data_IF_110964616848
#
_entry.id   IF_110964616848
#
_cell.length_a   1.000
_cell.length_b   1.000
_cell.length_c   1.000
_cell.angle_alpha   90.00
_cell.angle_beta   90.00
_cell.angle_gamma   90.00
#
_symmetry.space_group_name_H-M   'P 1'
#
loop_
_entity.id
_entity.type
_entity.pdbx_description
1 polymer ?
#
# COMPACT_ATOMS: atom_id res chain seq x y z
N UNK A 1 -22.77 -23.82 3.19
CA UNK A 1 -21.16 -23.24 3.71
C UNK A 1 -20.16 -23.71 2.35
N UNK A 2 -20.36 -24.22 1.46
CA UNK A 2 -19.05 -23.77 0.08
C UNK A 2 -19.33 -22.72 -0.67
N UNK A 3 -20.43 -22.30 -1.01
CA UNK A 3 -20.06 -20.54 -1.65
C UNK A 3 -19.52 -19.58 -0.85
N UNK A 4 -19.46 -19.85 0.38
CA UNK A 4 -18.67 -18.39 0.76
C UNK A 4 -16.85 -19.03 0.54
N UNK A 5 -16.46 -19.66 0.90
CA UNK A 5 -15.44 -20.33 0.48
C UNK A 5 -15.03 -19.86 -1.05
N UNK A 6 -15.29 -19.92 -1.97
CA UNK A 6 -15.10 -19.55 -3.39
C UNK A 6 -15.44 -18.19 -3.60
N UNK A 7 -16.15 -17.35 -3.14
CA UNK A 7 -16.07 -16.26 -3.29
C UNK A 7 -15.25 -15.64 -2.49
N UNK A 8 -14.39 -16.17 -1.30
CA UNK A 8 -13.38 -15.10 -0.74
C UNK A 8 -12.09 -15.66 -1.45
N UNK A 9 -12.26 -16.77 -1.77
CA UNK A 9 -10.83 -16.90 -3.14
C UNK A 9 -10.96 -16.32 -4.41
N UNK A 10 -12.00 -15.73 -4.86
CA UNK A 10 -11.86 -14.70 -5.85
C UNK A 10 -11.17 -13.38 -5.18
N UNK A 11 -11.95 -12.61 -4.31
CA UNK A 11 -11.14 -11.47 -3.74
C UNK A 11 -9.57 -11.61 -3.51
N UNK A 12 -8.83 -12.55 -2.87
CA UNK A 12 -7.52 -13.02 -2.87
C UNK A 12 -6.92 -13.32 -4.51
N UNK A 13 -8.02 -13.96 -5.32
CA UNK A 13 -7.06 -13.88 -6.81
C UNK A 13 -6.72 -12.20 -7.32
N UNK A 14 -8.39 -11.63 -7.00
CA UNK A 14 -7.98 -10.20 -7.64
C UNK A 14 -7.25 -9.73 -6.90
N UNK A 15 -6.79 -9.72 -5.40
CA UNK A 15 -5.41 -9.01 -4.86
C UNK A 15 -4.35 -9.52 -5.68
N UNK A 16 -4.27 -10.65 -5.61
CA UNK A 16 -2.76 -11.03 -6.42
C UNK A 16 -2.48 -11.07 -8.08
N UNK A 17 -3.83 -10.68 -8.49
CA UNK A 17 -3.71 -10.12 -10.34
C UNK A 17 -3.28 -8.61 -9.80
N UNK A 18 -4.17 -7.48 -8.67
CA UNK A 18 -3.36 -6.18 -8.57
C UNK A 18 -1.64 -6.20 -8.06
N UNK A 19 -1.78 -7.06 -7.32
CA UNK A 19 -0.28 -6.83 -6.73
C UNK A 19 0.53 -7.06 -7.98
N UNK A 20 0.18 -8.48 -9.04
CA UNK A 20 1.00 -8.36 -10.24
C UNK A 20 0.89 -7.40 -11.04
N UNK A 21 0.09 -6.94 -11.16
CA UNK A 21 -0.43 -5.26 -12.23
C UNK A 21 1.03 -4.55 -11.51
N UNK A 22 0.50 -4.03 -10.32
CA UNK A 22 1.68 -3.12 -9.40
C UNK A 22 2.77 -3.08 -10.09
N UNK A 23 3.19 -4.95 -9.49
CA UNK A 23 4.83 -5.31 -9.74
C UNK A 23 5.18 -5.11 -11.46
N UNK A 24 4.78 -5.40 -11.82
CA UNK A 24 4.65 -4.90 -13.69
C UNK A 24 4.88 -3.49 -13.98
N UNK A 25 3.98 -3.12 -13.42
CA UNK A 25 4.20 -1.55 -13.69
C UNK A 25 5.48 -0.56 -13.30
N UNK A 26 6.06 -1.44 -11.92
CA UNK A 26 7.27 -0.88 -10.88
C UNK A 26 8.35 -0.76 -12.39
N UNK A 27 8.43 -1.76 -13.12
CA UNK A 27 9.58 -1.72 -13.93
C UNK A 27 9.31 -0.91 -15.48
N UNK A 28 8.12 -0.14 -15.36
CA UNK A 28 7.78 0.66 -16.43
C UNK A 28 8.31 2.05 -16.78
N UNK A 29 8.40 2.95 -18.07
CA UNK A 29 8.47 4.35 -18.10
C UNK A 29 7.31 4.78 -17.25
N UNK A 30 6.33 4.84 -17.95
CA UNK A 30 5.01 5.05 -17.12
C UNK A 30 4.47 4.40 -16.10
N UNK A 31 4.93 3.94 -14.90
CA UNK A 31 3.71 3.39 -13.86
C UNK A 31 2.79 3.69 -13.49
N UNK A 32 2.44 5.19 -13.93
CA UNK A 32 1.15 5.41 -13.05
C UNK A 32 -0.48 4.67 -13.50
N UNK A 33 -0.45 4.06 -14.85
CA UNK A 33 -1.77 3.36 -15.08
C UNK A 33 -1.44 2.49 -14.30
N UNK A 34 -0.33 1.45 -14.43
CA UNK A 34 -0.70 0.50 -13.62
C UNK A 34 -0.44 0.09 -11.99
N UNK A 35 -0.17 1.28 -11.14
CA UNK A 35 -0.50 1.64 -9.73
C UNK A 35 -1.91 1.52 -9.68
N UNK A 36 -2.73 2.63 -10.35
CA UNK A 36 -4.01 3.31 -10.78
C UNK A 36 -4.75 1.69 -9.95
N UNK A 37 -4.61 0.99 -11.47
CA UNK A 37 -5.53 -0.11 -11.84
C UNK A 37 -5.24 -1.00 -10.93
N UNK A 38 -4.22 -1.48 -10.29
CA UNK A 38 -3.66 -2.49 -9.37
C UNK A 38 -4.37 -2.33 -8.02
N UNK A 39 -3.97 -0.66 -7.56
CA UNK A 39 -4.48 -0.40 -6.09
C UNK A 39 -6.36 -0.66 -6.21
N UNK A 40 -6.98 -0.02 -7.17
CA UNK A 40 -8.27 -0.68 -7.37
C UNK A 40 -8.94 -1.80 -7.35
N UNK A 41 -8.12 -2.70 -7.85
CA UNK A 41 -7.84 -4.07 -7.65
C UNK A 41 -7.88 -4.44 -5.77
N UNK A 42 -6.41 -3.81 -5.33
CA UNK A 42 -6.16 -4.34 -4.20
C UNK A 42 -7.54 -3.70 -3.29
N UNK A 43 -7.92 -2.48 -3.31
CA UNK A 43 -8.96 -1.65 -2.63
C UNK A 43 -10.58 -2.57 -2.47
N UNK A 44 -10.61 -2.97 -3.86
CA UNK A 44 -11.36 -3.78 -3.56
C UNK A 44 -11.50 -5.30 -2.41
N UNK A 45 -10.35 -5.95 -3.00
CA UNK A 45 -10.55 -6.58 -2.02
C UNK A 45 -9.66 -6.72 -0.64
N UNK A 46 -9.29 -5.25 -0.15
CA UNK A 46 -9.38 -4.89 0.75
C UNK A 46 -10.47 -4.30 1.62
N UNK A 47 -11.63 -3.95 0.60
CA UNK A 47 -13.53 -3.43 1.52
C UNK A 47 -13.33 -5.29 1.43
N UNK A 48 -13.45 -5.81 1.08
CA UNK A 48 -14.36 -7.25 1.00
C UNK A 48 -13.63 -7.51 2.81
N UNK A 49 -12.68 -8.00 2.38
CA UNK A 49 -11.53 -8.32 3.96
C UNK A 49 -11.93 -7.21 4.80
N UNK A 50 -12.10 -6.21 5.11
CA UNK A 50 -12.65 -4.93 6.05
C UNK A 50 -11.33 -4.29 6.33
N UNK A 51 -10.55 -4.53 6.07
CA UNK A 51 -9.09 -4.42 6.20
C UNK A 51 -8.90 -2.73 6.09
N UNK A 52 -9.47 -1.97 7.20
CA UNK A 52 -9.31 -0.33 6.68
C UNK A 52 -8.08 -0.02 6.42
N UNK A 53 -6.78 -0.46 7.26
CA UNK A 53 -5.82 0.33 7.10
C UNK A 53 -5.30 -0.15 5.24
N UNK A 54 -5.43 -1.28 4.97
CA UNK A 54 -4.96 -1.44 3.47
C UNK A 54 -6.15 -0.47 2.30
N UNK A 55 -7.12 -0.56 2.85
CA UNK A 55 -8.21 0.77 2.01
C UNK A 55 -7.43 1.80 2.01
N UNK A 56 -7.08 2.34 3.16
CA UNK A 56 -6.83 3.93 3.26
C UNK A 56 -4.86 3.78 2.50
N UNK A 57 -4.12 2.71 2.41
CA UNK A 57 -3.16 2.74 1.73
C UNK A 57 -3.24 2.62 0.37
N UNK A 58 -4.41 2.01 -0.05
CA UNK A 58 -4.59 2.32 -1.47
C UNK A 58 -5.53 2.86 -1.88
N UNK A 59 -5.98 3.85 -1.11
CA UNK A 59 -6.57 5.16 -1.56
C UNK A 59 -5.56 6.33 -1.68
N UNK A 60 -4.05 5.90 -0.53
CA UNK A 60 -3.40 7.26 -0.78
C UNK A 60 -2.66 7.08 -1.76
N UNK A 61 -2.66 5.65 -2.23
CA UNK A 61 -1.49 5.60 -3.59
C UNK A 61 -2.12 6.00 -4.87
N UNK A 62 -3.60 5.58 -4.77
CA UNK A 62 -3.99 5.95 -5.69
C UNK A 62 -4.44 7.14 -6.25
N UNK A 63 -4.77 8.31 -5.32
CA UNK A 63 -4.27 9.67 -5.32
C UNK A 63 -3.20 10.34 -5.49
N UNK A 64 -1.86 9.58 -5.18
CA UNK A 64 -0.55 10.17 -5.45
C UNK A 64 -0.40 9.58 -6.94
N UNK A 65 -0.70 8.82 -7.47
CA UNK A 65 -0.49 8.38 -8.85
C UNK A 65 -1.54 9.32 -9.63
N UNK A 66 -2.46 9.37 -9.12
CA UNK A 66 -3.49 10.28 -10.12
C UNK A 66 -3.03 11.71 -9.78
N UNK A 67 -2.78 12.07 -9.02
CA UNK A 67 -1.92 13.40 -8.99
C UNK A 67 -0.98 13.52 -9.99
N UNK A 68 -0.12 12.55 -10.22
CA UNK A 68 0.85 12.96 -11.46
C UNK A 68 0.38 12.34 -12.89
N UNK A 69 -0.42 11.79 -13.17
CA UNK A 69 -1.20 11.61 -14.01
C UNK A 69 -1.78 13.22 -14.39
N UNK A 70 -2.67 13.78 -13.71
CA UNK A 70 -3.57 15.01 -14.41
C UNK A 70 -2.23 15.70 -14.21
N UNK A 71 -0.73 15.78 -13.98
CA UNK A 71 -0.31 17.07 -14.11
C UNK A 71 0.04 17.79 -12.82
N UNK A 72 -0.42 17.70 -12.03
CA UNK A 72 -0.48 18.23 -10.57
C UNK A 72 0.83 18.21 -9.88
N UNK A 73 1.63 19.76 -9.81
CA UNK A 73 2.81 19.71 -9.34
C UNK A 73 3.68 18.69 -8.00
N UNK A 74 4.19 19.02 -8.12
CA UNK A 74 5.42 17.92 -6.70
C UNK A 74 5.13 18.19 -5.95
N UNK A 75 4.64 19.16 -5.14
CA UNK A 75 4.03 19.87 -3.53
C UNK A 75 2.86 19.11 -3.20
N UNK A 76 2.33 19.49 -4.44
CA UNK A 76 0.67 18.31 -4.22
C UNK A 76 1.08 16.84 -3.85
N UNK A 77 1.48 16.24 -4.95
CA UNK A 77 2.01 14.71 -4.93
C UNK A 77 2.64 14.51 -3.85
N UNK A 78 3.28 15.22 -2.71
CA UNK A 78 3.44 14.72 -1.57
C UNK A 78 2.68 15.04 -0.55
N UNK A 79 2.05 16.58 -0.20
CA UNK A 79 1.52 16.50 0.52
C UNK A 79 0.03 16.28 0.77
N UNK A 80 -0.24 15.40 -0.43
CA UNK A 80 -1.56 15.23 -0.47
C UNK A 80 -1.63 13.27 -0.05
N UNK A 81 -0.92 12.48 -0.26
CA UNK A 81 -0.05 11.41 0.79
C UNK A 81 0.33 11.83 2.33
N UNK A 82 1.09 12.42 2.74
CA UNK A 82 1.16 13.58 4.14
C UNK A 82 0.17 13.63 4.75
N UNK A 83 -0.96 14.25 4.02
CA UNK A 83 -2.05 14.75 4.96
C UNK A 83 -3.14 13.73 5.06
N UNK A 84 -3.36 13.00 4.35
CA UNK A 84 -4.34 11.30 4.72
C UNK A 84 -3.59 10.73 5.53
N UNK A 85 -1.93 10.47 5.89
CA UNK A 85 -1.43 9.80 6.32
C UNK A 85 -2.19 10.24 7.47
N UNK A 86 -1.86 11.67 7.75
CA UNK A 86 -2.44 12.73 9.30
C UNK A 86 -3.84 12.13 9.33
N UNK A 87 -4.28 12.21 8.61
CA UNK A 87 -5.66 11.99 9.05
C UNK A 87 -6.67 10.56 9.23
N UNK A 88 -5.22 9.47 8.81
CA UNK A 88 -5.81 8.03 9.14
C UNK A 88 -5.03 8.17 10.54
N UNK A 89 -4.03 8.89 11.39
CA UNK A 89 -3.83 8.81 12.12
C UNK A 89 -4.44 9.57 13.15
N UNK A 90 -5.30 10.61 12.75
CA UNK A 90 -5.84 10.83 14.12
C UNK A 90 -7.30 10.55 14.11
N UNK A 91 -8.02 9.69 12.93
CA UNK A 91 -9.13 8.76 12.53
C UNK A 91 -8.39 7.36 13.54
N UNK A 92 -7.11 7.09 13.66
CA UNK A 92 -7.42 5.57 14.76
C UNK A 92 -7.10 5.94 15.97
N UNK A 93 -6.80 7.53 16.14
CA UNK A 93 -6.54 7.63 17.41
C UNK A 93 -8.14 8.19 17.99
N UNK A 94 -9.02 8.90 17.39
CA UNK A 94 -10.12 8.78 17.54
C UNK A 94 -11.10 7.39 17.84
N UNK A 95 -10.88 6.08 17.16
CA UNK A 95 -11.00 5.19 17.52
C UNK A 95 -10.56 4.27 18.65
N UNK A 96 -9.76 4.88 19.53
CA UNK A 96 -8.90 4.00 20.35
C UNK A 96 -8.02 3.10 19.91
N UNK A 97 -7.49 2.85 18.88
CA UNK A 97 -6.87 2.26 18.83
C UNK A 97 -5.52 2.71 18.78
N UNK A 98 -4.98 3.14 19.74
CA UNK A 98 -4.01 4.36 19.85
C UNK A 98 -2.30 3.36 20.57
N UNK A 99 -2.56 1.84 20.99
CA UNK A 99 -1.91 1.24 21.71
C UNK A 99 -0.81 0.15 20.76
N UNK A 100 -1.02 0.45 19.06
CA UNK A 100 -0.76 -0.54 18.12
C UNK A 100 0.82 0.28 17.82
N UNK A 101 2.08 0.12 18.52
CA UNK A 101 3.66 0.37 17.45
C UNK A 101 3.35 0.13 16.26
N UNK A 102 3.26 -0.80 15.70
CA UNK A 102 2.90 -1.58 14.68
C UNK A 102 2.27 -1.46 13.96
N UNK A 103 0.89 -0.46 13.77
CA UNK A 103 -0.09 0.47 13.49
C UNK A 103 0.92 1.49 12.82
N UNK A 104 1.83 2.42 13.80
CA UNK A 104 2.16 3.50 13.54
C UNK A 104 3.34 3.58 12.65
N UNK A 105 4.15 2.47 13.12
CA UNK A 105 4.84 1.40 11.87
C UNK A 105 4.42 1.84 10.52
N UNK A 106 2.76 1.18 10.54
CA UNK A 106 2.31 1.36 9.15
C UNK A 106 2.33 2.63 8.31
N UNK A 107 1.60 3.46 9.10
CA UNK A 107 1.57 4.80 8.64
C UNK A 107 2.45 5.11 8.66
N UNK A 108 3.57 5.50 9.56
CA UNK A 108 4.51 6.12 8.46
C UNK A 108 5.00 5.13 7.46
N UNK A 109 4.84 4.00 7.12
CA UNK A 109 5.38 3.37 5.74
C UNK A 109 4.47 4.36 4.51
N UNK A 110 3.11 3.94 4.71
CA UNK A 110 2.58 4.89 3.57
C UNK A 110 3.09 6.18 3.25
N UNK A 111 3.06 7.12 4.08
CA UNK A 111 4.06 8.66 4.36
C UNK A 111 5.39 8.08 3.16
N UNK A 112 6.21 7.50 4.03
CA UNK A 112 7.33 6.77 3.57
C UNK A 112 7.54 6.01 1.66
N UNK A 113 6.55 5.50 2.17
CA UNK A 113 6.25 4.86 0.75
C UNK A 113 6.26 6.06 -0.82
N UNK A 114 4.67 7.04 -0.33
CA UNK A 114 4.35 7.79 -1.38
C UNK A 114 4.94 8.73 -1.20
N UNK A 115 6.57 8.89 -0.21
CA UNK A 115 7.53 10.31 -0.53
C UNK A 115 8.79 9.45 -1.58
N UNK A 116 9.14 8.54 -0.90
CA UNK A 116 10.19 7.78 -1.80
C UNK A 116 9.56 7.86 -3.69
N UNK A 117 8.58 7.35 -3.75
CA UNK A 117 8.02 7.17 -4.96
C UNK A 117 8.23 8.86 -5.83
N UNK A 118 7.35 9.89 -4.76
CA UNK A 118 7.33 11.08 -5.75
C UNK A 118 8.90 11.63 -5.89
N UNK A 119 9.94 11.29 -4.78
CA UNK A 119 11.41 11.97 -5.16
C UNK A 119 12.00 10.86 -5.84
N UNK A 120 11.50 9.86 -6.18
CA UNK A 120 12.95 8.91 -6.88
C UNK A 120 13.50 8.27 -5.91
N UNK A 121 13.49 8.27 -4.89
CA UNK A 121 14.48 8.03 -3.57
C UNK A 121 14.35 6.83 -3.30
N UNK A 122 15.08 6.22 -3.55
CA UNK A 122 15.10 4.68 -3.46
C UNK A 122 15.35 3.79 -1.91
N UNK A 123 15.95 4.69 -1.17
CA UNK A 123 16.24 4.72 0.75
C UNK A 123 14.79 4.99 1.13
N UNK A 124 14.03 5.95 0.92
CA UNK A 124 13.21 5.84 1.74
C UNK A 124 12.05 5.21 0.86
N UNK A 125 11.83 5.25 -0.24
CA UNK A 125 10.95 3.93 -0.70
C UNK A 125 11.41 2.58 -0.11
N UNK A 126 11.89 1.79 0.00
CA UNK A 126 12.62 0.59 0.99
C UNK A 126 12.23 1.20 1.94
N UNK A 127 11.90 1.58 2.82
CA UNK A 127 12.12 1.86 4.37
C UNK A 127 10.43 2.22 4.30
N UNK A 128 10.06 2.87 3.96
CA UNK A 128 8.13 3.17 3.29
C UNK A 128 7.84 1.24 3.04
N UNK A 129 7.61 0.70 2.16
CA UNK A 129 7.86 -0.07 1.94
C UNK A 129 7.75 -1.30 2.86
N UNK A 130 9.27 -1.77 3.30
CA UNK A 130 9.84 -2.34 4.84
C UNK A 130 8.49 -2.36 5.89
N UNK A 131 7.97 -1.23 6.41
CA UNK A 131 7.34 -0.81 7.38
C UNK A 131 5.77 -1.08 6.96
N UNK A 132 5.57 -1.25 5.52
CA UNK A 132 4.07 -1.50 5.18
C UNK A 132 4.14 -2.83 5.48
N UNK A 133 5.47 -3.73 5.06
CA UNK A 133 5.52 -5.00 4.90
C UNK A 133 5.43 -6.06 6.41
N UNK A 134 6.53 -5.32 7.17
CA UNK A 134 6.16 -5.92 8.78
C UNK A 134 4.66 -5.75 9.82
N UNK A 135 3.72 -4.07 8.79
CA UNK A 135 2.55 -4.10 9.22
C UNK A 135 2.03 -5.45 8.73
N UNK A 136 1.69 -5.63 7.62
CA UNK A 136 1.16 -6.74 6.56
C UNK A 136 1.44 -7.90 7.76
N UNK A 137 2.73 -7.99 7.84
CA UNK A 137 2.96 -9.66 8.36
C UNK A 137 2.06 -9.70 9.82
N UNK A 138 2.24 -8.56 10.77
CA UNK A 138 1.72 -8.74 12.04
C UNK A 138 0.19 -8.65 12.01
N UNK A 139 -0.63 -8.12 10.91
CA UNK A 139 -1.87 -8.37 11.02
C UNK A 139 -2.78 -9.78 10.00
N UNK A 140 -1.69 -9.98 9.51
CA UNK A 140 -2.30 -11.54 9.00
C UNK A 140 -1.28 -12.57 9.84
N UNK A 141 -0.12 -12.68 10.60
CA UNK A 141 -0.28 -13.58 12.29
C UNK A 141 -1.66 -13.14 12.99
N UNK A 142 -1.95 -12.31 13.26
CA UNK A 142 -3.01 -12.04 13.71
C UNK A 142 -4.61 -13.12 13.52
N UNK A 143 -4.40 -13.59 12.65
CA UNK A 143 -5.76 -14.49 11.93
C UNK A 143 -6.29 -13.01 10.66
N UNK A 144 -6.21 -12.44 9.93
CA UNK A 144 -6.00 -11.88 9.02
C UNK A 144 -5.38 -11.88 8.38
N UNK A 145 -5.93 -13.34 7.40
CA UNK A 145 -4.67 -13.92 6.27
C UNK A 145 -4.59 -13.62 4.61
N UNK A 146 -5.73 -12.87 4.27
CA UNK A 146 -5.39 -12.01 3.20
C UNK A 146 -4.41 -10.84 3.18
N UNK A 147 -4.27 -10.46 4.54
CA UNK A 147 -3.42 -9.03 4.67
C UNK A 147 -1.52 -9.80 3.94
N UNK A 148 -1.84 -11.04 3.85
CA UNK A 148 -0.40 -11.64 3.05
C UNK A 148 -0.44 -11.13 2.05
N UNK A 149 -1.00 -10.68 1.10
CA UNK A 149 -0.88 -9.94 -0.28
C UNK A 149 -0.32 -8.70 -0.33
N UNK A 150 -0.55 -8.17 0.36
CA UNK A 150 0.30 -6.58 0.73
C UNK A 150 1.60 -7.04 1.39
N UNK A 151 1.85 -7.73 2.41
CA UNK A 151 3.09 -8.16 3.03
C UNK A 151 4.09 -8.93 2.44
N UNK A 152 3.51 -9.71 1.03
CA UNK A 152 4.24 -10.14 0.21
C UNK A 152 4.79 -9.07 -0.78
N UNK A 153 4.10 -8.32 -1.43
CA UNK A 153 4.12 -7.39 -2.68
C UNK A 153 5.24 -6.07 -2.08
N UNK A 154 4.78 -5.34 -1.17
CA UNK A 154 5.79 -4.62 0.10
C UNK A 154 7.05 -5.45 0.51
N UNK A 155 6.80 -6.20 0.70
CA UNK A 155 8.21 -7.52 1.20
C UNK A 155 9.16 -7.23 -0.91
N UNK A 156 8.44 -7.65 -1.83
CA UNK A 156 9.33 -7.84 -3.37
C UNK A 156 9.83 -5.84 -3.46
N UNK A 157 8.39 -5.26 -3.01
CA UNK A 157 9.35 -3.68 -3.67
C UNK A 157 10.33 -3.30 -2.70
N UNK A 158 10.41 -3.72 -1.22
CA UNK A 158 11.96 -3.47 -0.78
C UNK A 158 13.08 -4.26 -0.97
N UNK A 159 12.77 -5.34 -1.93
CA UNK A 159 13.98 -6.03 -2.39
C UNK A 159 14.63 -5.45 -3.62
N UNK A 160 13.39 -4.86 -4.56
CA UNK A 160 13.92 -3.87 -5.61
C UNK A 160 14.21 -2.98 -5.43
N UNK A 161 13.91 -2.04 -4.67
CA UNK A 161 14.61 -0.70 -3.80
C UNK A 161 16.45 -1.50 -3.57
N UNK A 162 16.16 -2.24 -2.95
CA UNK A 162 17.39 -2.11 -1.92
C UNK A 162 18.79 -3.31 -3.04
N UNK A 163 18.08 -3.92 -4.20
CA UNK A 163 18.67 -3.99 -5.19
C UNK A 163 19.11 -2.84 -6.16
N UNK A 164 18.48 -2.07 -6.58
CA UNK A 164 18.81 -0.53 -6.99
C UNK A 164 19.64 0.21 -6.51
N UNK A 165 19.38 0.21 -5.09
CA UNK A 165 20.56 0.87 -4.00
C UNK A 165 21.94 0.85 -4.21
N UNK A 166 22.14 -0.58 -4.68
CA UNK A 166 23.66 -1.50 -4.50
C UNK A 166 23.80 -1.29 -5.86
N UNK A 167 23.25 -1.34 -7.08
CA UNK A 167 23.51 -1.76 -8.43
C UNK A 167 23.56 -0.56 -9.41
#
# INVERSE_FOLDING_TARGET
>A
MSNNFYYDNKYIALGIIGSLIILYGYGQDYPQTYYIFGSFALLATAIHYKLLYFVALEIILAAGHLAILLGVGRYTQMALPVFLCLQLLIFYLMVGKENSIFLLIGIVGIALHSLGFAYNDQWIFFSGSLFIAIYAYHIAYKGRYPAYVWAILNTLFALLALYKIFL
#
